data_IF_936098109816
#
_entry.id   IF_936098109816
#
_cell.length_a   1.000
_cell.length_b   1.000
_cell.length_c   1.000
_cell.angle_alpha   90.00
_cell.angle_beta   90.00
_cell.angle_gamma   90.00
#
_symmetry.space_group_name_H-M   'P 1'
#
loop_
_entity.id
_entity.type
_entity.pdbx_description
1 polymer ?
#
# COMPACT_ATOMS: atom_id res chain seq x y z
N UNK A 1 -3.26 -17.23 11.07
CA UNK A 1 -1.80 -17.12 10.79
C UNK A 1 -0.95 -16.25 10.82
N UNK A 2 0.62 -15.99 11.04
CA UNK A 2 1.22 -15.04 10.81
C UNK A 2 1.05 -13.52 9.58
N UNK A 3 0.85 -14.73 8.62
CA UNK A 3 0.40 -13.72 7.66
C UNK A 3 -0.90 -13.12 7.42
N UNK A 4 -1.77 -13.69 8.12
CA UNK A 4 -3.22 -12.53 8.21
C UNK A 4 -3.03 -11.41 9.57
N UNK A 5 -2.42 -11.99 10.30
CA UNK A 5 -2.00 -11.30 11.22
C UNK A 5 -1.08 -10.10 10.98
N UNK A 6 -0.40 -10.40 10.23
CA UNK A 6 0.49 -9.03 9.42
C UNK A 6 -0.10 -8.50 8.41
N UNK A 7 -1.34 -9.15 7.80
CA UNK A 7 -2.11 -8.13 7.37
C UNK A 7 -3.62 -7.37 7.98
N UNK A 8 -3.77 -7.47 9.12
CA UNK A 8 -4.66 -6.75 10.09
C UNK A 8 -3.91 -6.11 10.43
N UNK A 9 -2.49 -5.99 10.79
CA UNK A 9 -1.59 -4.57 11.72
C UNK A 9 -1.44 -3.57 11.17
N UNK A 10 -0.88 -4.41 9.45
CA UNK A 10 -0.24 -3.18 8.46
C UNK A 10 -1.91 -2.85 7.58
N UNK A 11 -2.57 -3.45 7.81
CA UNK A 11 -4.11 -2.10 7.27
C UNK A 11 -4.97 -1.61 7.96
N UNK A 12 -4.50 -1.56 9.66
CA UNK A 12 -4.60 -0.77 10.78
C UNK A 12 -4.18 0.67 10.83
N UNK A 13 -2.66 0.16 10.30
CA UNK A 13 -1.59 1.28 10.59
C UNK A 13 -1.76 2.56 10.28
N UNK A 14 -1.37 3.73 11.01
CA UNK A 14 -1.81 5.01 10.67
C UNK A 14 0.13 5.31 9.99
N UNK A 15 -0.57 6.12 9.18
CA UNK A 15 0.60 6.53 8.15
C UNK A 15 1.29 7.78 8.97
N UNK A 16 2.77 7.49 8.98
CA UNK A 16 3.78 9.21 8.76
C UNK A 16 4.06 10.14 7.91
N UNK A 17 4.81 11.13 8.31
CA UNK A 17 5.71 11.67 7.46
C UNK A 17 7.06 11.18 6.73
N UNK A 18 7.16 9.70 7.07
CA UNK A 18 8.33 9.18 6.32
C UNK A 18 8.00 8.34 5.25
N UNK A 19 9.11 8.24 4.36
CA UNK A 19 8.89 7.51 2.97
C UNK A 19 8.33 5.74 3.37
N UNK A 20 7.58 5.45 2.78
CA UNK A 20 7.41 4.08 2.62
C UNK A 20 8.45 2.92 3.09
N UNK A 21 9.23 3.51 2.25
CA UNK A 21 10.85 3.09 2.34
C UNK A 21 11.61 2.58 4.07
N UNK A 22 10.98 3.57 4.61
CA UNK A 22 11.59 3.94 6.16
C UNK A 22 10.91 3.37 7.63
N UNK A 23 8.81 3.90 7.00
CA UNK A 23 8.04 3.43 8.28
C UNK A 23 7.32 2.03 7.10
N UNK A 24 7.52 1.51 6.02
CA UNK A 24 6.61 0.48 5.92
C UNK A 24 5.33 1.39 6.17
N UNK A 25 3.90 0.56 6.47
CA UNK A 25 2.83 0.98 6.70
C UNK A 25 1.94 2.13 7.34
N UNK A 26 3.70 2.41 8.09
CA UNK A 26 3.27 3.63 9.05
C UNK A 26 3.10 2.88 10.51
N UNK A 27 3.15 3.52 11.59
CA UNK A 27 2.82 3.27 13.06
C UNK A 27 1.36 2.35 13.77
N UNK A 28 2.05 1.10 13.69
CA UNK A 28 0.78 0.28 14.77
C UNK A 28 -0.52 1.12 15.28
N UNK A 29 -1.63 0.46 15.47
CA UNK A 29 -2.40 0.86 15.95
C UNK A 29 -3.61 -0.04 15.97
N UNK A 30 -3.42 -1.26 17.34
CA UNK A 30 -3.61 -1.88 17.59
C UNK A 30 -5.15 -2.11 17.85
N UNK A 31 -5.79 -0.83 19.06
CA UNK A 31 -7.23 -0.42 18.87
C UNK A 31 -8.19 -0.71 17.51
N UNK A 32 -7.22 -0.45 16.55
CA UNK A 32 -8.21 -0.50 15.20
C UNK A 32 -7.98 -1.76 14.51
N UNK A 33 -6.70 -2.75 14.91
CA UNK A 33 -7.08 -3.80 14.15
C UNK A 33 -7.85 -4.54 14.84
N UNK A 34 -8.37 -4.68 15.97
CA UNK A 34 -9.19 -5.98 17.01
C UNK A 34 -10.40 -5.99 15.82
N UNK A 35 -10.64 -5.27 15.66
CA UNK A 35 -12.20 -5.09 14.92
C UNK A 35 -12.45 -5.14 13.42
N UNK A 36 -10.84 -5.64 12.65
CA UNK A 36 -10.64 -5.39 11.61
C UNK A 36 -10.92 -6.48 10.53
N UNK A 37 -12.04 -5.89 9.66
CA UNK A 37 -12.69 -7.28 8.99
C UNK A 37 -12.52 -7.15 7.28
N UNK A 38 -11.83 -5.99 6.88
CA UNK A 38 -11.51 -5.97 5.77
C UNK A 38 -10.16 -5.61 5.39
N UNK A 39 -9.23 -6.37 4.50
CA UNK A 39 -7.73 -6.42 4.65
C UNK A 39 -7.38 -6.67 3.20
N UNK A 40 -6.13 -6.19 3.13
CA UNK A 40 -5.30 -5.88 1.31
C UNK A 40 -4.51 -7.47 1.33
N UNK A 41 -4.41 -7.81 0.27
CA UNK A 41 -3.38 -9.21 -0.12
C UNK A 41 -3.00 -9.06 -1.26
N UNK A 42 -2.03 -8.66 -1.72
CA UNK A 42 -0.93 -8.53 -0.82
C UNK A 42 -0.88 -7.34 0.28
N UNK A 43 -0.20 -7.16 1.27
CA UNK A 43 -0.03 -5.97 1.95
C UNK A 43 0.75 -5.03 1.86
N UNK A 44 1.44 -5.25 0.88
CA UNK A 44 2.13 -4.14 0.08
C UNK A 44 3.09 -4.75 -1.65
N UNK A 45 3.01 -3.95 -2.37
CA UNK A 45 3.64 -4.10 -3.36
C UNK A 45 4.90 -3.66 -3.70
N UNK A 46 5.79 -4.39 -4.35
CA UNK A 46 6.97 -3.61 -5.38
C UNK A 46 6.49 -3.68 -6.82
N UNK A 47 6.82 -1.99 -7.31
CA UNK A 47 6.86 -2.11 -8.85
C UNK A 47 8.03 -2.46 -9.22
N UNK A 48 9.04 -3.37 -9.11
CA UNK A 48 9.92 -3.59 -9.62
C UNK A 48 11.38 -2.07 -9.44
N UNK A 49 12.88 -2.69 -9.70
CA UNK A 49 13.65 -1.27 -9.73
C UNK A 49 13.41 -1.44 -11.74
N UNK A 50 13.61 -0.06 -11.69
CA UNK A 50 14.09 0.33 -13.19
C UNK A 50 15.31 0.17 -12.92
N UNK A 51 16.17 0.19 -14.51
CA UNK A 51 17.49 0.37 -14.02
C UNK A 51 18.10 1.29 -15.96
N UNK A 52 19.00 2.00 -15.51
CA UNK A 52 19.67 2.71 -16.13
C UNK A 52 20.32 2.13 -17.46
N UNK A 53 20.10 2.68 -18.62
CA UNK A 53 19.41 3.09 -19.31
C UNK A 53 17.70 2.93 -18.93
N UNK A 54 17.03 3.97 -18.68
CA UNK A 54 15.53 3.90 -18.49
C UNK A 54 14.71 4.45 -20.07
N UNK A 55 15.47 4.36 -21.00
CA UNK A 55 14.70 4.45 -22.44
C UNK A 55 14.33 2.97 -22.78
N UNK A 56 14.49 2.03 -22.12
CA UNK A 56 13.09 0.97 -22.05
C UNK A 56 12.64 0.41 -21.35
N UNK A 57 12.08 1.61 -19.81
CA UNK A 57 11.28 1.07 -18.86
C UNK A 57 9.84 1.00 -19.88
N UNK A 58 9.23 0.24 -18.88
CA UNK A 58 7.32 -0.74 -19.21
C UNK A 58 6.94 -0.58 -18.22
N UNK A 59 5.60 -0.14 -18.05
CA UNK A 59 4.70 -0.40 -16.73
C UNK A 59 4.57 -1.13 -15.86
N UNK A 60 4.64 -1.44 -14.95
CA UNK A 60 4.88 -2.57 -14.27
C UNK A 60 2.81 -2.28 -13.41
N UNK A 61 2.31 -3.50 -13.83
CA UNK A 61 0.84 -3.83 -13.07
C UNK A 61 1.01 -4.68 -12.04
N UNK A 62 0.75 -4.54 -10.41
CA UNK A 62 0.46 -5.46 -9.71
C UNK A 62 -1.05 -5.25 -8.79
N UNK A 63 -1.45 -6.75 -8.95
CA UNK A 63 -3.25 -6.57 -8.28
C UNK A 63 -3.09 -6.47 -6.68
N UNK A 64 -4.05 -5.90 -6.53
CA UNK A 64 -4.16 -5.86 -4.87
C UNK A 64 -5.53 -6.06 -4.38
N UNK A 65 -5.73 -7.38 -4.12
CA UNK A 65 -7.35 -7.75 -3.42
C UNK A 65 -7.69 -7.39 -2.37
N UNK A 66 -8.47 -7.06 -2.19
CA UNK A 66 -9.19 -6.71 -0.63
C UNK A 66 -10.17 -7.96 -0.11
N UNK A 67 -10.14 -8.27 1.07
CA UNK A 67 -10.86 -9.35 1.25
C UNK A 67 -11.60 -8.85 2.77
N UNK A 68 -12.87 -8.83 2.25
CA UNK A 68 -14.00 -8.74 3.67
C UNK A 68 -14.68 -9.90 4.18
N UNK A 69 -14.16 -9.71 5.31
CA UNK A 69 -14.23 -10.96 6.44
C UNK A 69 -16.13 -10.91 7.10
N UNK A 70 -16.14 -9.41 7.18
CA UNK A 70 -17.49 -9.33 7.91
C UNK A 70 -18.80 -9.63 6.87
N UNK A 71 -19.91 -9.75 7.99
CA UNK A 71 -20.95 -10.31 7.68
C UNK A 71 -22.32 -9.25 6.16
N UNK A 72 -21.25 -8.10 6.01
CA UNK A 72 -22.20 -6.97 5.47
C UNK A 72 -20.99 -6.73 3.86
N UNK A 73 -21.48 -6.46 3.14
CA UNK A 73 -20.68 -5.91 2.04
C UNK A 73 -20.40 -4.13 2.36
N UNK A 74 -19.03 -4.22 1.57
CA UNK A 74 -18.36 -2.57 2.01
C UNK A 74 -18.17 -2.24 0.82
N UNK A 75 -18.53 -0.75 0.81
CA UNK A 75 -18.13 0.01 -0.14
C UNK A 75 -16.59 0.35 -0.10
N UNK A 76 -15.60 0.83 -0.99
CA UNK A 76 -14.63 1.30 -1.18
C UNK A 76 -13.96 2.60 -1.67
N UNK A 77 -13.85 3.90 -0.92
CA UNK A 77 -13.55 4.65 -1.60
C UNK A 77 -12.02 4.67 -1.85
N UNK A 78 -11.23 3.98 -2.99
CA UNK A 78 -9.75 4.08 -3.43
C UNK A 78 -9.03 5.34 -3.76
N UNK A 79 -8.17 6.17 -3.08
CA UNK A 79 -7.36 7.05 -3.89
C UNK A 79 -5.84 6.39 -3.64
N UNK A 80 -4.86 6.64 -4.78
CA UNK A 80 -3.77 6.83 -4.20
C UNK A 80 -3.14 8.61 -3.58
N UNK A 81 -2.33 8.34 -2.44
CA UNK A 81 -1.74 9.47 -1.98
C UNK A 81 -0.36 9.74 -2.83
N UNK A 82 -0.26 11.21 -2.86
CA UNK A 82 0.32 11.75 -3.70
C UNK A 82 1.60 11.14 -3.98
N UNK A 83 2.49 10.52 -4.57
CA UNK A 83 3.51 9.62 -4.90
C UNK A 83 4.91 10.51 -5.09
N UNK A 84 5.58 10.65 -3.87
CA UNK A 84 7.33 11.15 -4.30
C UNK A 84 8.29 10.19 -5.03
N UNK A 85 9.03 10.81 -4.93
CA UNK A 85 10.55 10.21 -6.17
C UNK A 85 11.18 9.98 -4.42
N UNK A 86 12.06 9.46 -4.46
CA UNK A 86 13.61 9.56 -4.14
C UNK A 86 13.76 10.53 -3.43
N UNK A 87 13.79 11.80 -4.11
CA UNK A 87 14.36 12.88 -3.53
C UNK A 87 13.07 14.09 -3.11
N UNK A 88 11.99 12.91 -2.85
CA UNK A 88 10.81 13.79 -2.22
C UNK A 88 9.68 14.29 -3.10
N UNK A 89 10.41 14.90 -4.44
CA UNK A 89 9.31 15.44 -5.36
C UNK A 89 8.60 14.65 -5.49
N UNK A 90 7.26 14.87 -6.14
CA UNK A 90 6.01 14.38 -6.86
C UNK A 90 6.67 14.18 -7.54
N UNK A 91 5.61 12.45 -7.70
CA UNK A 91 6.13 11.98 -9.23
C UNK A 91 5.63 13.12 -10.39
N UNK A 92 5.95 12.86 -11.99
CA UNK A 92 5.60 13.44 -12.90
C UNK A 92 4.10 12.89 -12.76
N UNK A 93 3.12 13.78 -13.63
CA UNK A 93 1.93 13.33 -14.15
C UNK A 93 1.60 12.52 -15.11
N UNK A 94 1.13 11.47 -15.12
CA UNK A 94 0.23 10.11 -15.11
C UNK A 94 1.64 9.02 -15.52
N UNK A 95 2.58 9.38 -14.35
CA UNK A 95 3.52 8.28 -13.59
C UNK A 95 2.20 6.94 -13.53
N UNK A 96 1.11 6.99 -12.16
CA UNK A 96 0.47 6.08 -12.15
C UNK A 96 -0.92 6.63 -12.66
N UNK A 97 -1.27 5.01 -13.47
CA UNK A 97 -2.81 5.09 -14.02
C UNK A 97 -3.97 4.28 -13.46
#
# INVERSE_FOLDING_TARGET
>A
TGARIKAVLTGSAEGGSHSVFQQGAGRLAIDKAIDRTLVSEPVSVGLATQQWPHTDDTPVTKEVTYRNSGTADVTLDLSLAAPTGGDGQPAPAGFFT
#
